data_IF_753625830319
#
_entry.id   IF_753625830319
#
_cell.length_a   1.000
_cell.length_b   1.000
_cell.length_c   1.000
_cell.angle_alpha   90.00
_cell.angle_beta   90.00
_cell.angle_gamma   90.00
#
_symmetry.space_group_name_H-M   'P 1'
#
loop_
_entity.id
_entity.type
_entity.pdbx_description
1 polymer ?
#
# COMPACT_ATOMS: atom_id res chain seq x y z
N UNK A 1 -2.13 -23.18 2.59
CA UNK A 1 -2.43 -23.07 1.38
C UNK A 1 -1.56 -22.20 0.94
N UNK A 2 -0.71 -22.15 -0.17
CA UNK A 2 0.18 -21.46 -0.82
C UNK A 2 -1.38 -20.74 -2.24
N UNK A 3 -1.37 -19.48 -2.27
CA UNK A 3 -2.40 -18.92 -3.33
C UNK A 3 -1.31 -18.63 -4.69
N UNK A 4 -1.64 -19.42 -5.14
CA UNK A 4 -1.64 -19.16 -6.68
C UNK A 4 -2.00 -18.12 -7.41
N UNK A 5 -1.11 -17.25 -7.86
CA UNK A 5 -1.83 -16.03 -8.04
C UNK A 5 -1.28 -16.31 -10.04
N UNK A 6 -2.66 -16.55 -10.28
CA UNK A 6 -2.21 -16.39 -12.11
C UNK A 6 -2.75 -15.29 -12.81
N UNK A 7 -2.16 -14.03 -13.12
CA UNK A 7 -1.47 -14.07 -14.71
C UNK A 7 -2.36 -13.10 -15.33
N UNK A 8 -3.21 -11.95 -14.69
CA UNK A 8 -3.06 -10.75 -15.02
C UNK A 8 -2.50 -9.83 -13.78
N UNK A 9 -2.02 -10.53 -12.83
CA UNK A 9 -1.82 -10.70 -11.33
C UNK A 9 -0.54 -10.50 -10.29
N UNK A 10 0.64 -10.31 -11.81
CA UNK A 10 2.04 -10.04 -10.98
C UNK A 10 2.48 -8.63 -10.63
N UNK A 11 2.43 -7.61 -11.47
CA UNK A 11 2.76 -6.25 -10.84
C UNK A 11 1.68 -5.61 -9.79
N UNK A 12 0.41 -5.61 -9.88
CA UNK A 12 -0.28 -5.17 -9.02
C UNK A 12 -0.38 -5.50 -7.81
N UNK A 13 -0.62 -7.33 -7.97
CA UNK A 13 -0.09 -8.02 -6.70
C UNK A 13 1.15 -7.66 -5.99
N UNK A 14 2.24 -7.18 -6.61
CA UNK A 14 3.48 -7.02 -6.10
C UNK A 14 3.75 -6.02 -5.16
N UNK A 15 2.93 -4.84 -6.17
CA UNK A 15 2.47 -3.37 -5.58
C UNK A 15 1.85 -3.45 -3.93
N UNK A 16 0.72 -4.09 -4.12
CA UNK A 16 -0.28 -4.45 -3.17
C UNK A 16 0.47 -4.97 -1.82
N UNK A 17 1.61 -5.85 -2.21
CA UNK A 17 2.22 -7.03 -1.25
C UNK A 17 3.34 -5.62 -0.61
N UNK A 18 3.86 -4.66 -1.46
CA UNK A 18 5.17 -3.98 -0.70
C UNK A 18 4.19 -3.15 0.03
N UNK A 19 3.25 -2.52 -0.46
CA UNK A 19 2.10 -2.01 0.60
C UNK A 19 1.41 -1.95 1.97
N UNK A 20 1.13 -3.47 1.28
CA UNK A 20 0.97 -4.27 2.75
C UNK A 20 1.56 -4.29 4.24
N UNK A 21 2.98 -4.64 3.56
CA UNK A 21 4.27 -5.10 4.13
C UNK A 21 4.95 -3.98 5.13
N UNK A 22 4.12 -2.61 3.83
CA UNK A 22 4.85 -1.23 4.68
C UNK A 22 3.88 -0.44 5.40
N UNK A 23 2.57 -0.98 5.34
CA UNK A 23 1.47 -0.25 6.29
C UNK A 23 1.75 -1.42 7.79
N UNK A 24 2.18 -2.72 7.60
CA UNK A 24 2.58 -3.27 8.61
C UNK A 24 3.49 -3.24 9.69
N UNK A 25 4.51 -2.49 8.64
CA UNK A 25 6.19 -2.15 9.26
C UNK A 25 5.78 -0.90 10.18
N UNK A 26 5.04 -0.37 9.71
CA UNK A 26 4.90 1.38 10.09
C UNK A 26 3.82 1.53 11.23
N UNK A 27 2.84 0.38 11.04
CA UNK A 27 2.35 0.36 12.12
C UNK A 27 3.04 -0.65 13.44
N UNK A 28 3.84 -1.29 13.76
CA UNK A 28 5.17 -1.75 14.51
C UNK A 28 6.16 -0.90 14.51
N UNK A 29 6.22 0.24 14.37
CA UNK A 29 7.31 1.32 14.64
C UNK A 29 7.35 1.26 15.98
N UNK A 30 9.10 1.32 16.47
CA UNK A 30 9.42 1.58 17.72
C UNK A 30 11.20 2.15 17.85
N UNK A 31 10.89 3.29 18.56
CA UNK A 31 11.83 3.94 18.35
C UNK A 31 13.58 4.11 18.19
N UNK A 32 13.66 2.89 18.80
CA UNK A 32 14.81 2.09 19.47
C UNK A 32 15.61 1.59 18.49
N UNK A 33 15.00 0.86 17.27
CA UNK A 33 15.75 0.91 16.35
C UNK A 33 15.01 0.82 14.63
N UNK A 34 13.97 1.83 14.72
CA UNK A 34 13.13 2.18 13.74
C UNK A 34 13.55 2.76 12.69
N UNK A 35 14.19 3.86 12.32
CA UNK A 35 14.55 4.20 11.42
C UNK A 35 15.55 3.58 10.28
N UNK A 36 15.89 2.59 10.48
CA UNK A 36 16.90 1.49 9.63
C UNK A 36 15.27 1.00 8.82
N UNK A 37 14.69 0.43 9.76
CA UNK A 37 13.17 0.20 9.10
C UNK A 37 12.13 1.15 8.42
N UNK A 38 11.83 2.68 8.48
CA UNK A 38 11.71 3.11 7.85
C UNK A 38 12.34 3.98 6.52
N UNK A 39 13.40 3.94 6.54
CA UNK A 39 13.98 3.94 5.11
C UNK A 39 13.86 3.03 4.50
N UNK A 40 13.98 1.82 4.72
CA UNK A 40 13.61 0.10 3.66
C UNK A 40 12.01 0.30 3.49
N UNK A 41 11.05 0.87 4.24
CA UNK A 41 9.58 1.60 3.88
C UNK A 41 9.40 2.94 2.48
N UNK A 42 10.47 3.50 2.68
CA UNK A 42 10.51 4.90 2.24
C UNK A 42 10.92 4.29 0.57
N UNK A 43 12.39 3.63 0.93
CA UNK A 43 12.51 2.77 -0.69
C UNK A 43 11.29 2.10 -1.38
N UNK A 44 10.59 1.02 -0.45
CA UNK A 44 9.79 0.90 -1.46
C UNK A 44 8.21 1.45 -2.04
N UNK A 45 8.10 2.59 -1.05
CA UNK A 45 7.21 3.76 -1.20
C UNK A 45 7.70 4.49 -2.39
N UNK A 46 9.07 4.96 -2.69
CA UNK A 46 9.65 5.50 -4.03
C UNK A 46 9.67 4.45 -5.16
N UNK A 47 9.92 3.33 -4.72
CA UNK A 47 9.63 2.17 -6.08
C UNK A 47 8.20 1.98 -6.55
N UNK A 48 7.24 2.23 -5.60
CA UNK A 48 6.04 1.68 -5.53
C UNK A 48 5.45 3.25 -6.49
N UNK A 49 5.71 4.33 -6.17
CA UNK A 49 5.30 5.83 -6.62
C UNK A 49 6.10 5.61 -8.66
N UNK A 50 7.46 5.07 -8.91
CA UNK A 50 7.75 4.96 -10.39
C UNK A 50 7.45 3.98 -10.71
N UNK A 51 6.45 2.84 -10.23
CA UNK A 51 6.14 1.86 -11.09
C UNK A 51 4.65 2.24 -11.16
N UNK A 52 4.01 3.13 -10.51
CA UNK A 52 2.55 3.67 -10.36
C UNK A 52 2.44 4.77 -11.98
N UNK A 53 4.11 5.71 -11.85
CA UNK A 53 4.20 6.89 -12.99
C UNK A 53 4.16 6.20 -13.93
N UNK A 54 4.86 4.68 -14.46
CA UNK A 54 5.30 4.57 -15.82
C UNK A 54 4.34 3.33 -16.41
N UNK A 55 3.42 2.88 -15.79
CA UNK A 55 1.83 2.25 -16.01
C UNK A 55 0.62 3.02 -16.44
N UNK A 56 0.98 4.19 -15.78
CA UNK A 56 -0.34 5.53 -15.85
C UNK A 56 -1.55 4.89 -15.00
N UNK A 57 -1.41 4.20 -14.09
CA UNK A 57 -2.20 3.66 -13.16
C UNK A 57 -2.79 4.79 -12.03
N UNK A 58 -2.15 5.39 -12.10
CA UNK A 58 -2.77 6.85 -11.16
C UNK A 58 -4.44 7.36 -11.72
N UNK A 59 -4.69 6.79 -12.76
CA UNK A 59 -6.29 7.12 -12.84
C UNK A 59 -6.86 5.84 -13.08
N UNK A 60 -6.61 4.35 -12.72
CA UNK A 60 -7.22 3.49 -12.80
C UNK A 60 -7.16 3.17 -11.17
N UNK A 61 -6.09 3.58 -10.47
CA UNK A 61 -5.76 2.98 -9.17
C UNK A 61 -5.68 4.06 -8.01
N UNK A 62 -6.85 5.15 -7.79
CA UNK A 62 -6.88 6.48 -6.88
C UNK A 62 -6.07 5.91 -5.31
N UNK A 63 -7.64 4.76 -5.23
CA UNK A 63 -7.33 4.20 -3.56
C UNK A 63 -6.01 3.84 -3.38
N UNK A 64 -5.32 3.35 -4.21
CA UNK A 64 -3.67 2.55 -4.00
C UNK A 64 -2.90 3.88 -3.72
N UNK A 65 -3.11 4.79 -4.96
CA UNK A 65 -2.50 5.86 -4.73
C UNK A 65 -1.99 6.77 -3.60
N UNK A 66 -3.50 7.22 -3.01
CA UNK A 66 -3.75 7.79 -1.57
C UNK A 66 -3.30 6.92 -0.58
N UNK A 67 -2.86 5.79 -0.73
CA UNK A 67 -2.38 5.01 0.55
C UNK A 67 -0.79 4.87 0.08
N UNK A 68 -0.48 5.05 -1.22
CA UNK A 68 1.39 5.40 -1.04
C UNK A 68 1.28 6.82 -0.60
N UNK A 69 0.38 7.56 -0.80
CA UNK A 69 0.70 9.36 -0.92
C UNK A 69 1.06 8.99 1.15
N UNK A 70 0.49 8.33 1.45
CA UNK A 70 0.32 8.34 3.08
C UNK A 70 1.34 7.85 3.50
N UNK A 71 1.68 6.74 2.92
CA UNK A 71 3.50 5.74 3.52
C UNK A 71 4.19 6.98 3.17
N UNK A 72 4.09 7.59 2.21
CA UNK A 72 5.50 8.72 1.62
C UNK A 72 5.22 9.68 3.10
N UNK A 73 3.88 10.16 3.56
CA UNK A 73 3.60 11.26 4.56
C UNK A 73 4.54 10.76 5.77
N UNK A 74 4.12 9.69 5.75
CA UNK A 74 4.44 8.63 7.07
C UNK A 74 6.12 8.70 7.03
N UNK A 75 6.58 8.33 6.16
CA UNK A 75 8.29 7.94 6.17
C UNK A 75 8.84 9.32 6.55
N UNK A 76 8.37 10.25 5.68
CA UNK A 76 8.78 11.61 5.52
C UNK A 76 9.00 12.44 6.93
N UNK A 77 7.81 12.36 7.69
CA UNK A 77 7.19 12.59 9.15
C UNK A 77 8.51 11.83 9.75
N UNK A 78 8.65 10.81 10.00
CA UNK A 78 9.97 10.01 10.41
C UNK A 78 11.48 10.25 10.25
N UNK A 79 11.51 10.32 9.31
CA UNK A 79 12.69 10.20 8.77
C UNK A 79 13.40 12.46 8.74
N UNK A 80 12.55 13.22 8.42
CA UNK A 80 13.01 14.45 8.18
C UNK A 80 12.66 15.49 9.39
N UNK A 81 11.16 15.16 10.07
CA UNK A 81 10.69 15.72 10.94
C UNK A 81 10.47 15.45 12.86
N UNK A 82 11.41 14.12 12.44
CA UNK A 82 11.48 13.86 14.09
C UNK A 82 10.03 13.44 14.48
N UNK A 83 9.19 12.50 13.06
CA UNK A 83 8.30 11.78 13.69
C UNK A 83 6.37 12.68 13.75
N UNK A 84 7.09 14.57 13.76
CA UNK A 84 6.18 15.36 13.83
C UNK A 84 5.06 15.22 12.64
N UNK A 85 3.93 14.78 13.52
CA UNK A 85 2.38 15.06 12.77
C UNK A 85 2.55 12.86 12.13
N UNK A 86 3.51 12.15 12.64
CA UNK A 86 3.13 10.83 12.16
C UNK A 86 2.16 10.05 12.89
N UNK A 87 1.97 10.08 13.60
CA UNK A 87 0.33 9.67 14.02
C UNK A 87 -0.58 9.54 13.32
N UNK A 88 -0.83 11.06 12.54
CA UNK A 88 -1.96 11.88 11.98
C UNK A 88 -1.49 10.92 10.57
N UNK A 89 -0.59 10.94 10.21
CA UNK A 89 -0.35 10.23 9.07
C UNK A 89 -0.53 8.93 8.87
N UNK A 90 0.00 8.53 10.11
CA UNK A 90 -0.44 6.34 10.39
C UNK A 90 -1.67 6.41 10.67
N UNK A 91 -2.49 7.07 11.19
CA UNK A 91 -3.97 7.12 11.19
C UNK A 91 -4.98 7.56 9.81
N UNK A 92 -4.39 7.91 9.14
CA UNK A 92 -5.33 8.27 7.61
C UNK A 92 -4.52 7.16 6.76
N UNK A 93 -3.33 6.57 6.93
CA UNK A 93 -2.98 5.72 6.44
C UNK A 93 -3.64 4.36 6.52
N UNK A 94 -4.16 4.23 7.72
CA UNK A 94 -4.86 2.99 8.01
C UNK A 94 -6.20 2.95 7.81
N UNK A 95 -6.56 4.35 7.55
CA UNK A 95 -8.54 4.45 6.79
C UNK A 95 -8.55 3.96 5.50
N UNK A 96 -7.10 4.63 4.92
CA UNK A 96 -7.49 4.23 3.43
C UNK A 96 -7.03 2.83 2.85
N UNK A 97 -6.22 2.46 4.04
CA UNK A 97 -5.40 1.06 3.52
C UNK A 97 -6.98 -0.14 3.99
N UNK A 98 -7.92 0.43 4.58
CA UNK A 98 -8.76 -0.41 4.82
C UNK A 98 -9.85 -0.28 3.71
N UNK A 99 -9.88 0.65 3.02
CA UNK A 99 -10.78 1.06 2.35
C UNK A 99 -10.17 0.55 1.14
N UNK A 100 -9.49 0.62 0.80
CA UNK A 100 -8.40 -0.35 -0.47
C UNK A 100 -8.57 -1.70 -0.60
N UNK A 101 -8.59 -2.48 0.63
CA UNK A 101 -8.86 -3.85 1.20
C UNK A 101 -10.04 -4.37 0.87
N UNK A 102 -11.04 -2.88 1.50
CA UNK A 102 -12.81 -3.48 1.49
C UNK A 102 -13.03 -3.49 -0.11
N UNK A 103 -12.66 -2.79 -1.35
CA UNK A 103 -13.24 -2.20 -2.43
C UNK A 103 -12.44 -3.35 -2.94
N UNK A 104 -11.02 -4.21 -2.33
CA UNK A 104 -10.40 -5.09 -3.58
C UNK A 104 -10.63 -6.37 -3.26
N UNK A 105 -11.58 -6.53 -1.75
CA UNK A 105 -12.83 -8.03 -1.56
C UNK A 105 -13.47 -7.91 -1.90
N UNK A 106 -14.52 -6.67 -1.89
CA UNK A 106 -15.99 -6.20 -3.06
C UNK A 106 -15.45 -6.92 -4.49
N UNK A 107 -14.77 -6.56 -5.12
CA UNK A 107 -14.95 -6.80 -6.94
C UNK A 107 -14.23 -8.65 -6.80
N UNK A 108 -13.67 -8.89 -5.92
CA UNK A 108 -13.18 -10.35 -6.24
C UNK A 108 -14.41 -11.12 -5.61
N UNK A 109 -15.54 -10.95 -5.03
CA UNK A 109 -16.66 -11.30 -4.55
C UNK A 109 -17.53 -11.45 -6.03
N UNK A 110 -17.75 -10.50 -6.66
CA UNK A 110 -18.68 -9.91 -7.83
C UNK A 110 -18.02 -10.37 -8.88
N UNK A 111 -16.59 -10.95 -8.99
CA UNK A 111 -16.20 -11.88 -10.12
C UNK A 111 -16.33 -12.96 -9.94
N UNK A 112 -16.19 -13.83 -8.58
CA UNK A 112 -17.03 -15.41 -8.81
C UNK A 112 -18.48 -15.36 -8.74
N UNK A 113 -19.45 -14.27 -8.75
CA UNK A 113 -20.39 -14.54 -9.01
C UNK A 113 -21.29 -14.31 -10.63
N UNK A 114 -20.14 -14.73 -12.05
CA UNK A 114 -20.49 -14.62 -12.96
C UNK A 114 -19.82 -16.00 -13.63
N UNK A 115 -19.98 -17.26 -13.13
CA UNK A 115 -19.44 -18.39 -14.14
C UNK A 115 -20.04 -18.87 -15.29
N UNK A 116 -21.54 -18.50 -15.39
CA UNK A 116 -22.73 -19.33 -15.87
C UNK A 116 -23.62 -18.54 -16.48
N UNK A 117 -23.39 -17.37 -17.63
CA UNK A 117 -24.44 -17.04 -18.69
C UNK A 117 -23.14 -16.94 -20.03
N UNK A 118 -22.72 -17.67 -21.02
CA UNK A 118 -22.46 -17.54 -22.28
C UNK A 118 -23.22 -19.01 -22.56
#
# INVERSE_FOLDING_TARGET
MALELHTCSNEWGEVLRRVDESVHLLNHFSEENGLELVRSVSEKVDSSIDHMLHEDWIEEHQHLQEVICFLDLACFSLLRKNGEYFSVYLQELNQRYRLLLFLYFSDRKENHHKPWLS
#
